data_IF_096324702337
#
_entry.id   IF_096324702337
#
_cell.length_a   1.000
_cell.length_b   1.000
_cell.length_c   1.000
_cell.angle_alpha   90.00
_cell.angle_beta   90.00
_cell.angle_gamma   90.00
#
_symmetry.space_group_name_H-M   'P 1'
#
loop_
_entity.id
_entity.type
_entity.pdbx_description
1 polymer ?
#
# COMPACT_ATOMS: atom_id res chain seq x y z
N UNK A 1 35.36 -14.41 44.80
CA UNK A 1 33.81 -13.98 45.32
C UNK A 1 33.19 -13.87 44.01
N UNK A 2 32.71 -15.43 44.07
CA UNK A 2 31.47 -15.89 43.17
C UNK A 2 30.03 -15.01 43.30
N UNK A 3 29.42 -14.31 42.49
CA UNK A 3 27.59 -13.93 42.38
C UNK A 3 27.71 -13.41 41.34
N UNK A 4 26.33 -15.20 42.02
CA UNK A 4 25.43 -15.54 41.44
C UNK A 4 24.20 -14.97 40.34
N UNK A 5 23.94 -15.16 38.98
CA UNK A 5 22.64 -14.64 38.63
C UNK A 5 21.35 -14.87 39.18
N UNK A 6 20.57 -14.22 39.31
CA UNK A 6 19.42 -14.75 40.47
C UNK A 6 18.43 -14.25 39.10
N UNK A 7 17.43 -15.50 38.73
CA UNK A 7 16.52 -15.78 37.87
C UNK A 7 15.22 -15.41 38.73
N UNK A 8 14.66 -14.24 38.13
CA UNK A 8 13.30 -14.08 38.50
C UNK A 8 12.07 -14.91 37.56
N UNK A 9 11.64 -15.63 37.56
CA UNK A 9 10.16 -16.37 37.03
C UNK A 9 9.31 -15.30 38.22
N UNK A 10 8.43 -14.86 38.07
CA UNK A 10 7.05 -14.89 37.15
C UNK A 10 5.70 -14.42 36.97
N UNK A 11 5.46 -14.05 35.77
CA UNK A 11 4.36 -13.35 35.57
C UNK A 11 3.80 -14.19 34.34
N UNK A 12 2.43 -14.69 34.86
CA UNK A 12 1.58 -15.93 34.68
C UNK A 12 1.07 -15.07 33.37
N UNK A 13 1.29 -15.68 32.53
CA UNK A 13 0.94 -15.23 30.36
C UNK A 13 -0.68 -16.14 30.83
N UNK A 14 -1.51 -15.78 31.32
CA UNK A 14 -3.08 -16.30 31.31
C UNK A 14 -4.09 -15.31 29.98
N UNK A 15 -3.92 -15.67 29.14
CA UNK A 15 -5.00 -15.40 27.80
C UNK A 15 -4.84 -14.01 27.34
N UNK A 16 -4.56 -13.56 26.83
CA UNK A 16 -4.36 -12.33 25.59
C UNK A 16 -4.02 -13.61 24.04
N UNK A 17 -5.20 -14.13 23.94
CA UNK A 17 -5.19 -14.94 22.14
C UNK A 17 -5.22 -13.49 21.35
N UNK A 18 -3.89 -12.93 20.83
CA UNK A 18 -3.73 -12.17 19.87
C UNK A 18 -4.41 -13.31 18.43
N UNK A 19 -5.20 -13.54 18.29
CA UNK A 19 -5.80 -14.27 16.96
C UNK A 19 -4.80 -13.26 15.93
N UNK A 20 -3.68 -13.67 15.35
CA UNK A 20 -3.08 -13.28 14.50
C UNK A 20 -3.84 -13.74 13.04
N UNK A 21 -4.48 -12.63 12.09
CA UNK A 21 -5.20 -13.21 11.28
C UNK A 21 -4.57 -13.56 9.88
N UNK A 22 -3.34 -13.47 10.11
CA UNK A 22 -2.98 -13.95 8.92
C UNK A 22 -2.07 -15.59 8.62
N UNK A 23 -1.74 -16.29 10.37
CA UNK A 23 -1.90 -17.41 10.48
C UNK A 23 -2.63 -18.78 9.43
N UNK A 24 -1.59 -19.18 8.56
CA UNK A 24 -2.58 -19.99 7.71
C UNK A 24 -2.98 -19.41 6.56
N UNK A 25 -2.72 -18.66 6.04
CA UNK A 25 -2.96 -18.09 5.17
C UNK A 25 -1.94 -18.07 3.78
N UNK A 26 -2.15 -18.63 2.77
CA UNK A 26 -1.44 -19.02 1.72
C UNK A 26 -0.68 -18.11 0.71
N UNK A 27 0.25 -18.37 0.18
CA UNK A 27 1.58 -17.69 -0.04
C UNK A 27 0.78 -17.51 -1.21
N UNK A 28 0.99 -15.65 -1.89
CA UNK A 28 0.99 -14.84 -2.99
C UNK A 28 2.19 -14.73 -3.59
N UNK A 29 3.06 -14.90 -3.43
CA UNK A 29 4.65 -15.25 -3.69
C UNK A 29 4.62 -16.25 -4.04
N UNK A 30 4.92 -17.71 -3.91
CA UNK A 30 5.28 -18.83 -4.33
C UNK A 30 4.06 -19.96 -3.89
N UNK A 31 3.95 -20.59 -5.09
CA UNK A 31 3.30 -22.34 -4.72
C UNK A 31 3.94 -23.09 -3.71
N UNK A 32 5.36 -22.65 -2.81
CA UNK A 32 5.29 -23.94 -2.18
C UNK A 32 5.14 -23.75 -0.92
N UNK A 33 4.24 -22.91 -0.41
CA UNK A 33 3.51 -22.49 0.71
C UNK A 33 2.04 -23.56 1.19
N UNK A 34 2.47 -25.02 1.06
CA UNK A 34 0.60 -25.43 1.00
C UNK A 34 0.57 -24.99 2.36
N UNK A 35 1.08 -24.97 3.66
CA UNK A 35 0.12 -24.87 4.55
C UNK A 35 -0.37 -23.52 5.09
N UNK A 36 0.54 -22.79 4.21
CA UNK A 36 -0.04 -21.20 4.58
C UNK A 36 1.14 -20.46 5.81
N UNK A 37 0.75 -19.42 5.67
CA UNK A 37 1.49 -18.34 6.74
C UNK A 37 1.79 -18.95 8.10
N UNK A 38 3.38 -19.35 8.35
CA UNK A 38 3.54 -19.69 9.57
C UNK A 38 4.88 -18.77 10.56
N UNK A 39 4.58 -18.17 11.13
CA UNK A 39 5.47 -17.17 11.50
C UNK A 39 6.84 -17.25 12.33
N UNK A 40 8.00 -17.46 12.59
CA UNK A 40 8.90 -17.09 12.69
C UNK A 40 9.48 -16.42 14.42
N UNK A 41 10.15 -16.78 15.36
CA UNK A 41 9.71 -16.59 16.88
C UNK A 41 10.85 -14.67 16.43
N UNK A 42 11.33 -14.59 15.12
CA UNK A 42 12.58 -13.87 15.23
C UNK A 42 13.29 -13.48 13.93
N UNK A 43 12.51 -13.88 12.91
CA UNK A 43 12.45 -13.24 11.33
C UNK A 43 11.08 -13.37 10.70
N UNK A 44 11.11 -11.97 9.85
CA UNK A 44 10.01 -11.61 9.19
C UNK A 44 9.54 -12.41 8.15
N UNK A 45 9.85 -14.01 7.61
CA UNK A 45 10.09 -14.74 6.50
C UNK A 45 8.90 -15.62 7.02
N UNK A 46 7.95 -16.25 6.22
CA UNK A 46 7.63 -17.57 6.91
C UNK A 46 8.33 -19.28 7.09
N UNK A 47 8.27 -19.80 8.01
CA UNK A 47 8.70 -20.82 8.00
C UNK A 47 8.81 -21.47 6.80
N UNK A 48 7.60 -22.02 6.07
CA UNK A 48 7.23 -23.13 5.58
C UNK A 48 7.74 -22.30 4.04
N UNK A 49 7.85 -21.15 3.53
CA UNK A 49 8.33 -20.63 2.35
C UNK A 49 9.14 -19.78 2.46
N UNK A 50 9.59 -19.73 3.01
CA UNK A 50 10.43 -17.71 3.68
C UNK A 50 10.41 -17.09 2.58
N UNK A 51 8.97 -16.59 2.10
CA UNK A 51 8.56 -15.17 1.71
C UNK A 51 8.22 -14.62 2.91
N UNK A 52 8.05 -13.16 2.39
CA UNK A 52 7.52 -12.03 3.45
C UNK A 52 6.26 -12.78 4.20
N UNK A 53 6.25 -12.16 5.49
CA UNK A 53 4.51 -11.72 5.54
C UNK A 53 3.59 -11.68 4.78
N UNK A 54 3.89 -10.34 4.31
CA UNK A 54 2.99 -9.61 3.25
C UNK A 54 2.67 -10.67 2.61
N UNK A 55 3.53 -11.49 1.77
CA UNK A 55 3.27 -12.36 0.68
C UNK A 55 1.99 -13.17 1.22
N UNK A 56 1.87 -13.35 2.41
CA UNK A 56 0.65 -14.14 2.77
C UNK A 56 -0.66 -13.18 3.53
N UNK A 57 -0.62 -12.11 3.64
CA UNK A 57 -1.68 -11.17 3.92
C UNK A 57 -2.76 -11.37 2.83
N UNK A 58 -4.18 -11.76 3.10
CA UNK A 58 -5.01 -12.05 1.98
C UNK A 58 -5.92 -10.86 2.41
N UNK A 59 -5.91 -9.66 1.48
CA UNK A 59 -6.79 -8.67 1.25
C UNK A 59 -8.48 -9.14 0.69
N UNK A 60 -9.03 -9.49 1.78
CA UNK A 60 -10.51 -8.76 0.86
C UNK A 60 -10.94 -7.54 1.24
N UNK A 61 -10.00 -6.52 1.03
CA UNK A 61 -10.58 -5.35 0.42
C UNK A 61 -10.20 -4.62 -0.70
N UNK A 62 -11.41 -4.07 -1.61
CA UNK A 62 -11.31 -3.96 -2.72
C UNK A 62 -10.59 -2.45 -3.06
N UNK A 63 -9.02 -2.38 -2.90
CA UNK A 63 -8.28 -1.37 -3.14
C UNK A 63 -8.06 -0.39 -2.00
N UNK A 64 -7.00 0.82 -2.34
CA UNK A 64 -6.43 1.70 -1.67
C UNK A 64 -7.94 2.70 -1.10
N UNK A 65 -9.03 2.89 -1.72
CA UNK A 65 -9.71 3.50 -1.12
C UNK A 65 -10.61 2.93 0.22
N UNK A 66 -10.75 1.45 0.59
CA UNK A 66 -11.53 0.99 1.45
C UNK A 66 -10.55 0.93 2.21
N UNK A 67 -9.07 0.28 1.99
CA UNK A 67 -8.03 0.63 2.97
C UNK A 67 -8.12 1.76 3.92
N UNK A 68 -8.21 3.68 3.06
CA UNK A 68 -7.43 4.70 3.57
C UNK A 68 -9.13 5.23 4.07
N UNK A 69 -10.19 4.76 3.68
CA UNK A 69 -11.76 5.01 4.46
C UNK A 69 -12.15 6.08 3.59
N UNK A 70 -11.62 6.11 2.24
CA UNK A 70 -12.56 7.32 1.07
C UNK A 70 -13.80 6.66 1.10
N UNK A 71 -14.78 7.31 1.34
CA UNK A 71 -16.22 6.85 0.69
C UNK A 71 -16.99 7.44 -0.59
N UNK A 72 -17.45 6.69 -1.09
CA UNK A 72 -17.90 7.36 -2.68
C UNK A 72 -18.13 6.55 -3.86
N UNK A 73 -19.08 6.16 -4.24
CA UNK A 73 -19.64 5.19 -5.31
C UNK A 73 -20.18 6.33 -6.43
N UNK A 74 -19.06 7.16 -7.44
CA UNK A 74 -19.43 7.83 -8.89
C UNK A 74 -18.28 7.57 -9.65
N UNK A 75 -18.21 5.96 -10.44
CA UNK A 75 -17.44 5.80 -11.20
C UNK A 75 -17.73 4.00 -11.77
N UNK A 76 -17.17 4.25 -12.82
CA UNK A 76 -17.11 2.88 -13.44
C UNK A 76 -17.34 1.39 -12.76
N UNK A 77 -18.34 0.97 -13.04
CA UNK A 77 -17.62 -0.43 -12.11
C UNK A 77 -16.62 -1.76 -13.06
N UNK A 78 -15.63 -1.80 -12.37
CA UNK A 78 -14.14 -2.59 -13.16
C UNK A 78 -14.34 -3.49 -12.94
N UNK A 79 -15.04 -4.40 -12.37
CA UNK A 79 -15.27 -5.81 -12.83
C UNK A 79 -15.91 -5.97 -14.18
N UNK A 80 -17.29 -5.22 -14.28
CA UNK A 80 -18.04 -5.17 -15.61
C UNK A 80 -17.02 -4.66 -16.96
N UNK A 81 -16.12 -4.12 -16.66
CA UNK A 81 -14.74 -3.55 -17.43
C UNK A 81 -13.70 -4.73 -18.11
N UNK A 82 -13.78 -5.66 -16.67
CA UNK A 82 -12.88 -7.10 -16.55
C UNK A 82 -11.66 -6.56 -16.06
N UNK A 83 -11.61 -5.55 -15.31
CA UNK A 83 -10.22 -5.30 -14.60
C UNK A 83 -11.10 -5.27 -12.66
N UNK A 84 -9.68 -5.36 -12.04
CA UNK A 84 -9.91 -5.20 -10.78
C UNK A 84 -9.89 -3.73 -9.86
N UNK A 85 -9.65 -3.07 -10.88
CA UNK A 85 -9.53 -1.63 -10.66
C UNK A 85 -9.41 -0.51 -11.75
N UNK A 86 -10.31 0.44 -11.85
CA UNK A 86 -10.69 1.44 -12.56
C UNK A 86 -10.01 2.76 -12.08
N UNK A 87 -9.16 3.57 -12.41
CA UNK A 87 -8.30 4.70 -12.23
C UNK A 87 -9.33 5.85 -12.05
N UNK A 88 -9.61 6.63 -11.02
CA UNK A 88 -10.37 7.91 -10.69
C UNK A 88 -10.39 8.62 -11.75
N UNK A 89 -11.49 9.38 -11.96
CA UNK A 89 -11.68 10.37 -12.77
C UNK A 89 -11.95 10.46 -14.48
N UNK A 90 -12.01 8.83 -14.49
CA UNK A 90 -12.28 7.97 -16.16
C UNK A 90 -13.59 7.39 -16.20
N UNK A 91 -14.15 8.13 -16.68
CA UNK A 91 -15.98 7.87 -16.94
C UNK A 91 -16.18 7.18 -18.33
N UNK A 92 -15.40 6.62 -19.31
CA UNK A 92 -16.01 5.73 -20.56
C UNK A 92 -14.55 4.75 -20.26
N UNK A 93 -15.80 3.62 -21.08
CA UNK A 93 -14.44 2.22 -21.26
C UNK A 93 -13.52 2.68 -22.02
N UNK A 94 -13.70 3.48 -23.45
CA UNK A 94 -12.26 3.67 -23.78
C UNK A 94 -10.67 4.61 -23.10
N UNK A 95 -11.80 5.47 -21.94
CA UNK A 95 -10.62 5.86 -21.53
C UNK A 95 -9.89 4.85 -20.43
N UNK A 96 -10.18 4.17 -19.71
CA UNK A 96 -9.53 3.09 -19.52
C UNK A 96 -8.85 1.95 -20.25
N UNK A 97 -9.38 2.18 -21.28
CA UNK A 97 -8.56 1.42 -22.64
C UNK A 97 -6.99 1.80 -22.59
N UNK A 98 -7.42 3.34 -22.59
CA UNK A 98 -6.65 4.11 -23.05
C UNK A 98 -5.49 4.13 -22.01
N UNK A 99 -5.78 4.54 -20.73
CA UNK A 99 -4.79 3.97 -19.61
C UNK A 99 -4.01 3.40 -19.77
N UNK A 100 -4.86 2.16 -19.22
CA UNK A 100 -4.04 1.04 -19.39
C UNK A 100 -3.23 0.53 -20.63
N UNK A 101 -3.63 0.79 -22.36
CA UNK A 101 -2.65 0.80 -22.57
C UNK A 101 -1.12 1.05 -22.51
N UNK A 102 -1.12 1.91 -22.02
CA UNK A 102 0.20 2.68 -21.48
C UNK A 102 1.12 1.87 -20.74
N UNK A 103 0.44 1.17 -19.92
CA UNK A 103 0.94 0.15 -18.60
C UNK A 103 2.09 -1.01 -19.57
N UNK A 104 2.79 -1.54 -18.89
CA UNK A 104 3.52 -2.63 -19.42
C UNK A 104 2.55 -3.86 -19.15
N UNK A 105 1.75 -4.99 -20.34
CA UNK A 105 1.14 -5.65 -20.53
C UNK A 105 0.33 -6.42 -18.64
N UNK A 106 1.88 -6.61 -18.15
CA UNK A 106 2.12 -7.37 -16.97
C UNK A 106 1.87 -6.22 -15.51
N UNK A 107 1.70 -5.73 -15.73
CA UNK A 107 1.00 -4.50 -14.66
C UNK A 107 -0.11 -4.12 -14.92
N UNK A 108 -1.30 -4.75 -15.42
CA UNK A 108 -2.58 -4.25 -16.22
C UNK A 108 -3.46 -4.77 -15.08
N UNK A 109 -4.32 -4.61 -14.19
CA UNK A 109 -4.64 -5.37 -13.06
C UNK A 109 -6.12 -6.13 -13.53
N UNK A 110 -6.18 -6.81 -14.53
CA UNK A 110 -7.46 -7.09 -15.70
C UNK A 110 -7.48 -8.55 -14.42
N UNK A 111 -8.89 -8.99 -14.24
CA UNK A 111 -9.16 -10.03 -13.23
C UNK A 111 -8.40 -11.24 -13.83
N UNK A 112 -8.38 -12.00 -13.00
CA UNK A 112 -7.33 -13.98 -13.14
C UNK A 112 -5.88 -13.38 -13.51
N UNK A 113 -5.91 -12.14 -13.29
CA UNK A 113 -4.16 -12.18 -13.89
C UNK A 113 -3.10 -11.38 -13.14
N UNK A 114 -1.73 -12.03 -13.60
CA UNK A 114 -0.44 -11.09 -12.76
C UNK A 114 -0.14 -10.23 -12.52
N UNK A 115 -1.23 -9.13 -13.04
CA UNK A 115 -1.20 -7.76 -12.80
C UNK A 115 -2.53 -7.58 -11.39
N UNK A 116 -3.22 -7.92 -11.82
CA UNK A 116 -4.45 -8.44 -10.32
C UNK A 116 -3.38 -8.75 -9.04
N UNK A 117 -3.05 -9.55 -9.39
CA UNK A 117 -2.04 -10.24 -8.54
C UNK A 117 -0.56 -9.34 -7.53
N UNK A 118 -0.02 -8.26 -8.39
CA UNK A 118 0.96 -7.46 -8.65
C UNK A 118 -0.05 -6.37 -7.69
N UNK A 119 -1.23 -5.83 -7.73
CA UNK A 119 -1.77 -4.88 -7.47
C UNK A 119 -1.82 -5.09 -5.70
N UNK A 120 -2.81 -6.22 -5.60
CA UNK A 120 -2.95 -7.19 -4.45
C UNK A 120 -1.45 -7.24 -3.48
N UNK A 121 -0.38 -7.05 -3.82
CA UNK A 121 0.56 -7.27 -3.33
C UNK A 121 1.15 -5.68 -2.82
N UNK A 122 1.11 -5.02 -3.87
CA UNK A 122 1.18 -3.62 -3.87
C UNK A 122 -0.08 -2.82 -2.67
N UNK A 123 -1.15 -3.28 -2.58
CA UNK A 123 -2.07 -2.89 -1.46
C UNK A 123 -1.05 -2.95 0.08
N UNK A 124 -0.95 -4.77 -0.16
CA UNK A 124 -0.47 -4.73 1.24
C UNK A 124 0.71 -4.04 1.15
N UNK A 125 2.10 -3.82 0.51
CA UNK A 125 3.47 -3.45 1.02
C UNK A 125 2.80 -1.98 1.25
N UNK A 126 2.21 -1.50 0.15
CA UNK A 126 2.31 0.09 0.10
C UNK A 126 1.41 1.11 1.41
N UNK A 127 0.42 0.35 1.75
CA UNK A 127 -0.75 0.39 2.27
C UNK A 127 -0.96 -0.54 3.90
N UNK A 128 -0.04 -0.55 4.51
CA UNK A 128 0.26 -1.19 6.09
C UNK A 128 -0.63 -0.96 6.85
N UNK A 129 -2.08 -2.06 7.81
CA UNK A 129 -3.03 -2.08 8.25
C UNK A 129 -2.42 -1.24 9.32
N UNK A 130 -0.91 -1.52 9.74
CA UNK A 130 -0.70 -0.97 11.34
C UNK A 130 -0.63 0.53 10.80
N UNK A 131 -0.03 1.07 9.90
CA UNK A 131 -0.33 2.61 9.47
C UNK A 131 -1.59 3.16 9.50
N UNK A 132 -2.69 2.61 9.50
CA UNK A 132 -4.18 2.88 8.95
C UNK A 132 -5.24 2.71 9.90
N UNK A 133 -4.80 1.44 11.23
CA UNK A 133 -5.74 1.40 11.64
C UNK A 133 -5.01 1.42 13.22
N UNK A 134 -5.63 1.83 14.70
CA UNK A 134 -4.65 1.31 16.07
C UNK A 134 -5.02 -0.13 16.24
N UNK A 135 -5.94 -0.75 16.08
CA UNK A 135 -6.04 -1.74 15.88
C UNK A 135 -5.87 -2.87 15.44
N UNK A 136 -5.06 -2.45 14.41
CA UNK A 136 -3.82 -3.18 13.84
C UNK A 136 -2.41 -3.23 14.55
N UNK A 137 -2.18 -2.32 15.59
CA UNK A 137 -1.16 -1.99 15.45
C UNK A 137 -1.46 -3.04 16.90
N UNK A 138 0.16 -4.07 17.28
CA UNK A 138 0.00 -5.28 18.42
C UNK A 138 0.60 -4.56 19.30
N UNK A 139 1.78 -3.56 19.00
CA UNK A 139 3.00 -3.11 20.07
C UNK A 139 2.55 -1.33 20.70
N UNK A 140 1.79 -0.93 20.26
CA UNK A 140 1.50 0.08 20.15
C UNK A 140 1.21 -0.01 21.92
N UNK A 141 2.34 1.12 22.91
CA UNK A 141 2.00 1.29 23.95
C UNK A 141 0.97 2.98 24.21
N UNK A 142 -0.55 2.52 25.06
CA UNK A 142 -1.39 3.47 25.51
C UNK A 142 -0.44 5.22 25.55
N UNK A 143 0.59 5.21 26.06
CA UNK A 143 1.44 6.24 25.84
C UNK A 143 1.40 6.96 24.42
N UNK A 144 1.64 6.33 23.73
CA UNK A 144 1.83 6.80 22.02
C UNK A 144 0.16 6.65 20.90
N UNK A 145 -0.64 6.16 21.47
CA UNK A 145 -1.80 6.51 21.49
C UNK A 145 -2.21 7.73 20.51
N UNK A 146 -1.91 9.08 21.85
CA UNK A 146 -1.71 10.15 20.91
C UNK A 146 -1.44 10.22 19.85
N UNK A 147 0.19 10.35 19.84
CA UNK A 147 1.23 10.56 18.81
C UNK A 147 1.02 9.71 17.46
N UNK A 148 0.23 8.44 17.49
CA UNK A 148 -0.22 7.75 16.41
C UNK A 148 -1.36 8.23 15.68
N UNK A 149 -2.47 9.07 16.41
CA UNK A 149 -3.75 9.79 16.12
C UNK A 149 -3.43 11.20 15.53
N UNK A 150 -2.44 11.89 15.92
CA UNK A 150 -1.95 12.82 15.30
C UNK A 150 -1.16 12.54 14.10
N UNK A 151 -0.56 11.62 14.22
CA UNK A 151 0.20 10.76 12.83
C UNK A 151 -0.76 10.69 11.43
N UNK A 152 -1.85 9.64 11.86
CA UNK A 152 -3.01 9.82 10.93
C UNK A 152 -3.54 10.45 10.61
N UNK A 153 -4.00 11.64 11.72
CA UNK A 153 -4.63 12.76 10.90
C UNK A 153 -3.76 13.73 10.27
N UNK A 154 -2.53 13.89 10.54
CA UNK A 154 -1.64 15.16 10.18
C UNK A 154 -1.77 14.18 8.47
N UNK A 155 -1.50 13.12 8.40
CA UNK A 155 -1.43 12.07 7.39
C UNK A 155 -2.84 12.49 6.37
N UNK A 156 -3.79 12.16 6.79
CA UNK A 156 -4.79 12.38 5.76
C UNK A 156 -5.39 13.81 6.02
N UNK A 157 -4.96 14.53 6.19
CA UNK A 157 -5.88 15.70 6.16
C UNK A 157 -4.94 16.42 4.85
N UNK A 158 -3.14 16.72 5.43
CA UNK A 158 -2.28 17.54 5.02
C UNK A 158 -1.67 16.41 3.94
N UNK A 159 -0.98 15.13 3.81
CA UNK A 159 -0.19 14.45 3.30
C UNK A 159 -1.26 13.73 1.74
N UNK A 160 -1.98 13.01 2.30
CA UNK A 160 -2.39 12.13 1.51
C UNK A 160 -3.73 12.34 0.40
N UNK A 161 -3.59 11.62 -0.60
CA UNK A 161 -4.69 12.29 -1.49
C UNK A 161 -4.93 11.22 -2.77
N UNK A 162 -5.48 11.23 -3.79
CA UNK A 162 -5.57 10.35 -4.24
C UNK A 162 -5.78 11.01 -5.90
N UNK A 163 -4.66 10.22 -6.86
CA UNK A 163 -4.28 10.62 -8.11
C UNK A 163 -5.63 10.68 -9.03
N UNK A 164 -5.97 12.07 -10.09
CA UNK A 164 -6.94 11.53 -11.17
C UNK A 164 -6.48 11.29 -12.55
N UNK A 165 -6.54 10.14 -13.02
CA UNK A 165 -6.73 9.94 -14.08
C UNK A 165 -7.73 10.60 -15.60
N UNK A 166 -7.31 11.42 -16.07
CA UNK A 166 -7.84 12.26 -17.34
C UNK A 166 -6.92 12.93 -18.84
N UNK A 167 -7.54 13.18 -19.54
CA UNK A 167 -6.86 13.07 -20.50
C UNK A 167 -5.40 14.90 -20.53
N UNK A 168 -4.48 13.93 -20.76
CA UNK A 168 -3.27 14.88 -20.78
C UNK A 168 -3.79 16.95 -21.36
N UNK A 169 -3.29 18.07 -20.92
CA UNK A 169 -3.64 19.03 -21.31
C UNK A 169 -2.54 19.48 -22.15
N UNK A 170 -2.59 19.96 -23.28
CA UNK A 170 -1.86 20.50 -24.57
C UNK A 170 -0.22 20.90 -23.66
N UNK A 171 0.79 20.48 -24.75
CA UNK A 171 1.76 20.36 -24.29
C UNK A 171 2.53 20.32 -22.83
N UNK A 172 1.62 19.11 -21.74
CA UNK A 172 2.34 19.00 -20.61
C UNK A 172 3.40 17.77 -20.97
N UNK A 173 4.33 18.02 -19.72
CA UNK A 173 5.57 17.23 -19.40
C UNK A 173 5.60 16.44 -18.42
N UNK A 174 5.90 15.41 -18.28
CA UNK A 174 5.74 14.06 -17.08
C UNK A 174 6.48 14.56 -16.07
N UNK A 175 6.24 15.08 -15.01
CA UNK A 175 6.73 15.08 -13.66
C UNK A 175 8.22 14.10 -13.36
N UNK A 176 7.82 13.31 -13.77
CA UNK A 176 8.89 11.94 -13.02
C UNK A 176 9.88 11.47 -14.35
N UNK A 177 9.66 11.13 -15.88
CA UNK A 177 10.60 11.16 -16.56
C UNK A 177 10.62 12.33 -17.26
N UNK A 178 10.18 13.60 -17.28
CA UNK A 178 10.40 14.95 -17.92
C UNK A 178 10.63 14.30 -19.54
N UNK A 179 9.59 13.73 -19.84
CA UNK A 179 9.05 13.59 -21.20
C UNK A 179 7.62 14.27 -21.71
N UNK A 180 7.64 14.86 -23.01
CA UNK A 180 6.56 15.29 -23.41
C UNK A 180 5.35 14.20 -23.35
N UNK A 181 4.11 14.48 -22.88
CA UNK A 181 2.97 13.40 -23.46
C UNK A 181 2.26 14.01 -24.67
N UNK A 182 2.21 12.80 -24.97
CA UNK A 182 1.30 13.51 -26.24
C UNK A 182 -0.01 13.68 -25.87
N UNK A 183 -0.75 14.56 -26.98
CA UNK A 183 -2.13 15.11 -26.64
C UNK A 183 -3.02 14.45 -26.37
N UNK A 184 -3.86 14.52 -25.54
CA UNK A 184 -5.15 13.78 -25.01
C UNK A 184 -5.11 12.06 -24.58
N UNK A 185 -3.20 11.56 -24.61
CA UNK A 185 -3.15 10.57 -23.81
C UNK A 185 -3.43 10.77 -22.21
N UNK A 186 -3.82 9.65 -22.11
CA UNK A 186 -4.38 9.54 -20.06
C UNK A 186 -3.52 10.08 -19.31
N UNK A 187 -3.44 10.94 -18.75
CA UNK A 187 -2.03 11.19 -17.45
C UNK A 187 -2.90 11.47 -16.45
N UNK A 188 -2.28 10.86 -15.28
CA UNK A 188 -2.59 11.01 -14.08
C UNK A 188 -1.98 12.80 -13.16
N UNK A 189 -3.12 13.37 -12.27
CA UNK A 189 -2.54 14.71 -11.81
C UNK A 189 -2.60 14.01 -10.45
N UNK A 190 -1.76 14.94 -9.51
CA UNK A 190 -1.67 15.00 -8.17
C UNK A 190 -2.38 15.96 -7.55
N UNK A 191 -3.49 16.45 -7.06
CA UNK A 191 -4.53 17.63 -6.71
C UNK A 191 -3.55 18.70 -5.62
N UNK A 192 -2.27 17.37 -4.65
CA UNK A 192 -1.96 18.41 -3.73
C UNK A 192 -0.69 19.42 -4.59
N UNK A 193 -0.47 18.62 -5.84
CA UNK A 193 0.80 19.27 -6.15
C UNK A 193 0.30 20.20 -7.27
N UNK A 194 -0.62 20.88 -7.53
CA UNK A 194 -1.25 21.85 -8.33
C UNK A 194 -1.05 21.21 -9.90
N UNK A 195 -0.96 21.28 -10.71
CA UNK A 195 -0.36 21.56 -12.24
C UNK A 195 0.34 20.31 -12.40
N UNK A 196 1.07 19.39 -11.75
CA UNK A 196 2.03 18.55 -12.15
C UNK A 196 1.06 17.39 -13.31
N UNK A 197 1.86 16.48 -13.78
CA UNK A 197 1.08 16.15 -14.41
C UNK A 197 2.14 14.13 -14.47
N UNK A 198 1.34 13.32 -14.91
CA UNK A 198 2.20 12.09 -14.76
C UNK A 198 1.99 11.31 -15.98
N UNK A 199 2.66 10.44 -16.56
CA UNK A 199 2.36 9.07 -17.41
C UNK A 199 1.63 8.50 -16.10
N UNK A 200 0.96 7.07 -16.62
CA UNK A 200 0.63 6.25 -15.62
C UNK A 200 1.69 5.15 -14.94
N UNK A 201 2.62 4.93 -16.18
CA UNK A 201 3.63 4.45 -15.70
C UNK A 201 4.32 4.90 -14.73
N UNK A 202 4.44 6.42 -14.89
CA UNK A 202 5.28 7.41 -14.07
C UNK A 202 4.53 7.58 -13.09
N UNK A 203 3.74 7.32 -12.15
CA UNK A 203 3.13 7.56 -11.05
C UNK A 203 3.82 6.67 -10.07
N UNK A 204 4.78 6.91 -9.62
CA UNK A 204 5.25 6.00 -8.70
C UNK A 204 5.86 6.72 -7.88
N UNK A 205 5.93 5.96 -6.20
CA UNK A 205 6.60 5.90 -5.30
C UNK A 205 8.34 6.78 -5.30
N UNK A 206 8.57 7.65 -4.57
CA UNK A 206 10.12 7.85 -4.46
C UNK A 206 10.99 6.72 -4.42
N UNK A 207 10.82 6.56 -3.09
CA UNK A 207 11.58 5.79 -2.17
C UNK A 207 11.94 3.88 -2.98
N UNK A 208 10.66 3.35 -3.20
CA UNK A 208 10.81 2.00 -4.26
C UNK A 208 10.77 2.04 -5.27
N UNK A 209 9.98 3.35 -6.43
CA UNK A 209 9.92 2.67 -7.55
C UNK A 209 8.90 2.40 -7.98
N UNK A 210 7.39 1.78 -7.44
CA UNK A 210 6.60 0.85 -7.76
C UNK A 210 5.72 2.30 -8.27
N UNK A 211 4.68 1.87 -9.24
CA UNK A 211 3.39 2.20 -8.97
C UNK A 211 2.78 2.69 -8.08
N UNK A 212 1.95 3.53 -7.39
CA UNK A 212 1.53 4.29 -6.44
C UNK A 212 0.00 3.20 -6.70
N UNK A 213 -0.12 2.85 -5.82
CA UNK A 213 -1.21 1.34 -5.85
C UNK A 213 -2.72 2.44 -5.59
N UNK A 214 -3.62 2.09 -6.67
CA UNK A 214 -5.00 2.76 -6.99
C UNK A 214 -4.52 4.43 -7.37
N UNK A 215 -3.79 4.69 -7.18
CA UNK A 215 -3.30 6.23 -7.49
C UNK A 215 -3.15 6.86 -6.02
N UNK A 216 -3.07 6.13 -4.73
CA UNK A 216 -3.26 6.72 -3.55
C UNK A 216 -1.74 7.08 -3.56
N UNK A 217 -1.45 8.57 -2.99
CA UNK A 217 0.14 8.97 -2.76
C UNK A 217 0.27 10.01 -1.59
N UNK A 218 1.22 9.94 -1.00
CA UNK A 218 1.40 10.91 0.41
C UNK A 218 2.40 11.91 -0.40
N UNK A 219 2.29 13.37 -0.24
CA UNK A 219 2.97 14.10 -0.36
C UNK A 219 4.20 15.14 0.77
N UNK A 220 5.32 14.71 0.71
CA UNK A 220 6.49 14.96 1.79
C UNK A 220 7.72 15.77 0.84
N UNK A 221 7.95 17.52 1.10
CA UNK A 221 9.27 18.01 0.36
C UNK A 221 8.40 18.19 -1.40
N UNK A 222 7.63 18.12 -1.55
CA UNK A 222 7.11 17.96 -3.13
C UNK A 222 7.47 17.20 -4.37
N UNK A 223 7.36 15.82 -3.21
CA UNK A 223 7.19 14.96 -3.80
C UNK A 223 6.44 13.87 -3.53
N UNK A 224 6.29 12.32 -4.14
CA UNK A 224 5.50 11.58 -4.11
C UNK A 224 5.96 10.07 -3.49
N UNK A 225 5.58 9.83 -2.69
CA UNK A 225 5.79 8.97 -1.92
C UNK A 225 4.27 7.73 -1.17
N UNK A 226 4.34 6.42 -1.52
CA UNK A 226 3.58 5.61 -1.25
C UNK A 226 3.44 5.87 0.59
N UNK A 227 2.17 5.94 1.23
CA UNK A 227 1.78 5.58 2.42
C UNK A 227 2.83 5.00 3.69
N UNK A 228 3.63 3.81 3.07
CA UNK A 228 4.63 3.52 3.81
C UNK A 228 6.32 4.33 4.00
N UNK A 229 6.08 4.60 2.81
CA UNK A 229 7.67 5.20 2.47
C UNK A 229 7.25 6.87 3.39
N UNK A 230 6.07 7.75 3.22
CA UNK A 230 5.94 8.43 3.72
C UNK A 230 6.24 8.39 5.44
N UNK A 231 5.33 7.15 5.90
CA UNK A 231 5.60 6.81 7.31
C UNK A 231 7.12 7.01 7.86
N UNK A 232 8.02 6.54 6.82
CA UNK A 232 8.91 5.90 7.08
C UNK A 232 9.82 7.28 7.32
N UNK A 233 9.49 8.37 6.82
CA UNK A 233 9.91 9.95 6.52
C UNK A 233 9.63 9.99 7.86
N UNK A 234 8.91 10.26 8.81
CA UNK A 234 8.57 10.90 9.74
C UNK A 234 9.16 9.99 11.49
N UNK A 235 8.98 8.67 10.86
CA UNK A 235 9.15 7.57 11.82
C UNK A 235 9.89 6.57 11.73
N UNK A 236 11.00 5.86 12.07
CA UNK A 236 11.11 4.75 11.59
C UNK A 236 10.34 3.58 11.85
N UNK A 237 10.45 2.49 10.96
CA UNK A 237 9.81 1.39 11.03
C UNK A 237 10.60 0.50 12.32
N UNK A 238 10.31 -0.23 13.15
CA UNK A 238 11.02 -1.51 13.40
C UNK A 238 11.12 -2.94 12.37
N UNK A 239 12.09 -3.25 12.86
CA UNK A 239 12.70 -4.42 12.02
C UNK A 239 12.25 -5.85 12.21
N UNK A 240 11.48 -6.12 13.92
CA UNK A 240 10.51 -7.17 13.80
C UNK A 240 9.40 -7.18 13.42
N UNK A 241 8.11 -5.83 14.51
CA UNK A 241 6.61 -5.98 13.93
C UNK A 241 6.19 -5.18 12.57
N UNK A 242 7.04 -4.50 11.99
CA UNK A 242 7.03 -3.98 10.44
C UNK A 242 6.38 -2.17 11.16
N UNK A 243 6.16 -2.37 12.50
CA UNK A 243 4.91 -0.84 12.80
C UNK A 243 6.37 0.34 12.84
N UNK A 244 5.27 1.57 13.12
CA UNK A 244 6.01 2.57 13.05
C UNK A 244 6.39 3.17 14.62
N UNK A 245 7.32 3.50 15.04
CA UNK A 245 7.91 3.35 16.29
C UNK A 245 7.84 4.64 16.62
#
# INVERSE_FOLDING_TARGET
>A
MLVSRITNESLSIDDVQIKESDIGQPCTQCNECKEGFKPHVWRKTCKNCKCTRDGHEITTEYGAKSRLGFVGHNGLDARTLGYSFVPPGLTTARQVDQYYSTLPSEEVPKLGSKGEALRLQRIVRQLPKQDLSLSACKFIDSDYETSYKDFVTGRNEVALDVGIAKPSPPNSVCANCSSALSPQQIAVTAPRLGNLVWHPACFKCTTCNDILVDLAYCTFEDEIYCERHYAEKLKPRCAGCDEVS
#
